data_IF_482281485395
#
_entry.id   IF_482281485395
#
_cell.length_a   1.000
_cell.length_b   1.000
_cell.length_c   1.000
_cell.angle_alpha   90.00
_cell.angle_beta   90.00
_cell.angle_gamma   90.00
#
_symmetry.space_group_name_H-M   'P 1'
#
loop_
_entity.id
_entity.type
_entity.pdbx_description
1 polymer ?
#
# COMPACT_ATOMS: atom_id res chain seq x y z
N UNK A 1 -3.77 4.47 -0.97
CA UNK A 1 -3.16 4.11 -2.27
C UNK A 1 -3.20 3.30 -2.52
N UNK A 2 -4.17 3.40 -3.60
CA UNK A 2 -4.52 2.03 -4.76
C UNK A 2 -3.80 2.18 -6.08
N UNK A 3 -2.42 0.72 -5.68
CA UNK A 3 -1.78 0.75 -6.72
C UNK A 3 -1.92 0.28 -7.65
N UNK A 4 -3.18 -0.35 -7.73
CA UNK A 4 -4.09 -1.63 -9.26
C UNK A 4 -5.23 -1.33 -8.11
N UNK A 5 -6.82 -0.74 -8.87
CA UNK A 5 -7.99 -1.14 -8.97
C UNK A 5 -8.27 -2.54 -9.03
N UNK A 6 -9.26 -3.48 -8.72
CA UNK A 6 -9.39 -4.41 -8.51
C UNK A 6 -10.29 -4.78 -10.19
N UNK A 7 -10.68 -3.87 -10.75
CA UNK A 7 -11.07 -3.68 -12.07
C UNK A 7 -9.92 -3.73 -12.91
N UNK A 8 -8.68 -3.16 -13.16
CA UNK A 8 -7.23 -2.98 -13.74
C UNK A 8 -7.06 -4.52 -13.15
N UNK A 9 -6.98 -5.06 -11.95
CA UNK A 9 -5.87 -6.29 -12.17
C UNK A 9 -7.12 -7.55 -12.82
N UNK A 10 -8.13 -7.35 -12.48
CA UNK A 10 -8.82 -8.28 -13.40
C UNK A 10 -9.24 -8.11 -15.33
N UNK A 11 -8.59 -7.01 -14.96
CA UNK A 11 -8.24 -6.68 -16.96
C UNK A 11 -7.26 -7.61 -17.26
N UNK A 12 -6.04 -7.58 -16.58
CA UNK A 12 -4.56 -8.29 -16.39
C UNK A 12 -4.80 -9.67 -16.73
N UNK A 13 -5.67 -10.13 -15.69
CA UNK A 13 -5.74 -11.74 -15.68
C UNK A 13 -6.96 -12.24 -16.53
N UNK A 14 -7.35 -11.51 -17.26
CA UNK A 14 -8.50 -11.93 -18.18
C UNK A 14 -7.49 -12.28 -19.48
N UNK A 15 -7.74 -13.81 -20.48
CA UNK A 15 -7.42 -14.03 -20.99
C UNK A 15 -7.63 -13.04 -22.07
N UNK A 16 -6.31 -12.98 -23.17
CA UNK A 16 -5.85 -12.36 -23.94
C UNK A 16 -5.62 -13.52 -25.16
N UNK A 17 -5.42 -12.77 -26.69
CA UNK A 17 -4.97 -13.00 -27.86
C UNK A 17 -3.85 -13.12 -28.39
N UNK A 18 -3.21 -14.05 -28.47
CA UNK A 18 -2.27 -14.02 -28.58
C UNK A 18 -0.94 -13.62 -27.96
N UNK A 19 0.30 -12.99 -28.31
CA UNK A 19 1.30 -13.03 -27.03
C UNK A 19 1.28 -11.85 -26.05
N UNK A 20 1.01 -12.55 -24.52
CA UNK A 20 1.26 -11.16 -23.69
C UNK A 20 2.16 -11.10 -23.07
N UNK A 21 2.72 -9.86 -23.38
CA UNK A 21 4.33 -9.05 -23.01
C UNK A 21 4.05 -8.66 -22.25
N UNK A 22 5.37 -8.95 -20.62
CA UNK A 22 5.04 -7.80 -19.68
C UNK A 22 6.74 -7.63 -19.25
N UNK A 23 6.45 -6.18 -19.08
CA UNK A 23 8.14 -5.46 -19.14
C UNK A 23 7.96 -4.91 -17.52
N UNK A 24 8.82 -5.70 -16.68
CA UNK A 24 9.49 -4.46 -15.75
C UNK A 24 10.17 -3.78 -15.95
N UNK A 25 10.58 -2.65 -15.33
CA UNK A 25 11.73 -2.10 -14.97
C UNK A 25 11.77 -1.31 -13.71
N UNK A 26 12.96 -1.20 -13.13
CA UNK A 26 13.39 -0.28 -11.69
C UNK A 26 13.04 1.22 -12.19
N UNK A 27 12.94 2.33 -11.65
CA UNK A 27 13.12 3.15 -11.98
C UNK A 27 13.87 4.07 -10.86
N UNK A 28 14.73 5.40 -11.52
CA UNK A 28 15.41 6.13 -10.18
C UNK A 28 14.87 7.54 -10.46
N UNK A 29 14.53 7.80 -8.87
CA UNK A 29 13.78 9.23 -8.93
C UNK A 29 14.30 10.50 -8.73
N UNK A 30 15.82 9.82 -8.35
CA UNK A 30 16.89 11.21 -8.16
C UNK A 30 18.46 10.37 -8.71
N UNK A 31 19.38 11.18 -8.60
CA UNK A 31 20.67 10.90 -8.98
C UNK A 31 21.60 11.16 -10.39
N UNK A 32 22.72 10.47 -10.44
CA UNK A 32 23.14 10.15 -11.72
C UNK A 32 22.83 9.42 -12.15
N UNK A 33 21.97 8.54 -12.33
CA UNK A 33 21.24 7.62 -13.21
C UNK A 33 19.98 8.37 -14.16
N UNK A 34 19.33 9.21 -13.41
CA UNK A 34 17.93 10.25 -14.48
C UNK A 34 19.14 10.76 -15.10
N UNK A 35 19.78 11.81 -14.60
CA UNK A 35 20.77 12.38 -15.44
C UNK A 35 21.52 11.51 -16.92
N UNK A 36 21.62 10.76 -16.45
CA UNK A 36 22.27 10.00 -17.65
C UNK A 36 21.18 9.08 -18.73
N UNK A 37 20.03 9.18 -18.08
CA UNK A 37 18.75 8.27 -18.70
C UNK A 37 19.02 7.20 -18.98
N UNK A 38 19.81 6.55 -17.84
CA UNK A 38 19.49 5.24 -17.88
C UNK A 38 18.34 4.30 -18.03
N UNK A 39 17.61 4.45 -16.95
CA UNK A 39 16.05 3.92 -17.12
C UNK A 39 16.13 3.77 -18.61
N UNK A 40 15.68 4.74 -19.36
CA UNK A 40 15.49 4.99 -20.49
C UNK A 40 16.67 3.63 -21.45
N UNK A 41 17.51 3.89 -21.60
CA UNK A 41 18.30 2.86 -22.08
C UNK A 41 18.21 1.50 -21.07
N UNK A 42 17.73 1.44 -20.13
CA UNK A 42 17.53 0.07 -19.84
C UNK A 42 16.29 -0.47 -20.79
N UNK A 43 15.01 0.08 -20.65
CA UNK A 43 14.05 -0.12 -21.12
C UNK A 43 14.00 -0.45 -22.73
N UNK A 44 15.07 0.50 -23.62
CA UNK A 44 15.05 0.30 -24.86
C UNK A 44 15.76 -1.46 -24.87
N UNK A 45 16.79 -1.54 -24.20
CA UNK A 45 17.28 -2.64 -24.70
C UNK A 45 16.43 -3.97 -23.94
N UNK A 46 15.68 -3.92 -23.26
CA UNK A 46 13.97 -4.56 -22.69
C UNK A 46 13.29 -5.00 -23.71
N UNK A 47 13.09 -3.51 -24.50
CA UNK A 47 12.55 -3.80 -25.90
C UNK A 47 12.65 -4.82 -26.89
N UNK A 48 14.12 -4.11 -27.31
CA UNK A 48 14.47 -4.98 -27.93
C UNK A 48 15.13 -6.43 -27.78
N UNK A 49 15.26 -6.85 -26.64
CA UNK A 49 14.87 -8.53 -25.84
C UNK A 49 13.48 -8.80 -25.87
N UNK A 50 12.24 -8.03 -26.24
CA UNK A 50 11.44 -8.91 -26.50
C UNK A 50 10.75 -8.53 -27.75
N UNK A 51 11.31 -7.48 -28.69
CA UNK A 51 11.58 -7.85 -30.23
C UNK A 51 12.02 -9.63 -30.50
N UNK A 52 13.13 -9.54 -29.96
CA UNK A 52 14.26 -11.00 -30.34
C UNK A 52 13.25 -12.15 -30.41
N UNK A 53 12.70 -12.12 -28.90
CA UNK A 53 12.19 -13.10 -28.28
C UNK A 53 10.70 -13.12 -28.76
N UNK A 54 9.75 -12.22 -29.50
CA UNK A 54 9.16 -12.68 -30.10
C UNK A 54 9.30 -13.26 -31.58
N UNK A 55 10.35 -12.56 -32.05
CA UNK A 55 10.49 -13.33 -33.49
C UNK A 55 11.40 -14.88 -33.33
N UNK A 56 12.01 -15.19 -32.00
CA UNK A 56 12.52 -16.11 -32.04
C UNK A 56 11.48 -17.47 -31.85
N UNK A 57 10.39 -17.16 -31.04
CA UNK A 57 8.69 -17.59 -31.02
C UNK A 57 7.84 -17.68 -32.64
N UNK A 58 8.73 -17.40 -33.58
CA UNK A 58 8.20 -17.54 -34.74
C UNK A 58 7.26 -16.53 -35.25
N UNK A 59 7.35 -15.23 -34.70
CA UNK A 59 6.65 -14.08 -35.10
C UNK A 59 7.32 -13.41 -36.12
N UNK A 60 6.38 -12.63 -37.13
CA UNK A 60 7.53 -12.01 -38.42
C UNK A 60 8.05 -10.43 -38.02
N UNK A 61 8.50 -10.05 -38.10
CA UNK A 61 9.15 -8.90 -37.39
C UNK A 61 8.81 -7.47 -37.51
N UNK A 62 8.02 -7.29 -38.56
CA UNK A 62 7.22 -6.41 -38.41
C UNK A 62 6.04 -6.21 -37.47
N UNK A 63 5.70 -7.56 -37.34
CA UNK A 63 4.18 -7.63 -36.57
C UNK A 63 4.62 -7.79 -34.92
N UNK A 64 5.80 -7.91 -34.90
CA UNK A 64 6.87 -7.48 -33.14
C UNK A 64 6.98 -6.31 -33.22
N UNK A 65 6.89 -5.46 -34.69
CA UNK A 65 7.68 -3.98 -34.00
C UNK A 65 5.97 -3.22 -34.16
N UNK A 66 5.10 -3.39 -34.57
CA UNK A 66 4.02 -3.26 -34.49
C UNK A 66 3.14 -3.16 -33.40
N UNK A 67 3.48 -4.42 -32.49
CA UNK A 67 2.74 -5.04 -31.08
C UNK A 67 3.87 -3.77 -30.22
N UNK A 68 4.89 -3.70 -30.56
CA UNK A 68 5.76 -3.30 -29.26
C UNK A 68 5.70 -1.45 -29.68
N UNK A 69 4.96 -0.99 -30.60
CA UNK A 69 5.27 0.40 -31.37
C UNK A 69 4.63 1.71 -29.74
N UNK A 70 3.54 1.06 -29.25
CA UNK A 70 3.08 1.92 -27.59
C UNK A 70 3.85 1.81 -27.29
N UNK A 71 4.79 0.86 -26.44
CA UNK A 71 5.89 1.46 -25.64
C UNK A 71 7.14 1.30 -26.08
N UNK A 72 7.40 1.64 -27.60
CA UNK A 72 8.37 2.35 -28.30
C UNK A 72 7.87 4.11 -28.06
N UNK A 73 6.70 4.29 -28.33
CA UNK A 73 6.51 5.49 -28.31
C UNK A 73 6.95 6.68 -27.27
N UNK A 74 7.08 5.77 -25.91
CA UNK A 74 7.72 6.00 -24.78
C UNK A 74 8.53 6.65 -24.29
N UNK A 75 9.64 6.03 -25.26
CA UNK A 75 11.23 6.58 -25.41
C UNK A 75 11.25 8.21 -25.58
N UNK A 76 10.39 8.89 -26.36
CA UNK A 76 10.53 9.39 -26.99
C UNK A 76 9.58 11.04 -25.61
N UNK A 77 8.89 10.55 -25.11
CA UNK A 77 8.22 11.05 -23.94
C UNK A 77 8.73 11.52 -22.27
N UNK A 78 9.44 12.93 -22.90
CA UNK A 78 10.23 13.03 -21.70
C UNK A 78 9.48 13.20 -20.17
N UNK A 79 8.31 13.62 -20.16
CA UNK A 79 7.28 14.05 -19.23
C UNK A 79 6.87 12.63 -18.52
N UNK A 80 7.01 11.98 -19.31
CA UNK A 80 6.37 10.38 -18.50
C UNK A 80 7.20 10.07 -18.02
N UNK A 81 8.60 10.12 -18.49
CA UNK A 81 9.25 9.33 -17.47
C UNK A 81 10.15 10.30 -16.09
N UNK A 82 9.99 11.56 -16.10
CA UNK A 82 9.77 12.52 -15.11
C UNK A 82 8.40 12.10 -14.03
N UNK A 83 7.72 11.41 -13.83
CA UNK A 83 6.09 11.13 -13.18
C UNK A 83 6.32 9.92 -12.67
N UNK A 84 7.70 9.06 -12.88
CA UNK A 84 7.71 7.88 -12.67
C UNK A 84 7.71 7.51 -11.11
N UNK A 85 7.58 6.66 -10.12
CA UNK A 85 8.10 6.46 -9.02
C UNK A 85 8.93 5.14 -8.96
N UNK A 86 9.44 4.15 -8.04
CA UNK A 86 10.14 3.44 -8.10
C UNK A 86 10.18 2.18 -8.97
N UNK A 87 9.01 2.07 -9.60
CA UNK A 87 9.32 1.07 -10.63
C UNK A 87 8.36 1.06 -11.79
N UNK A 88 8.31 0.76 -13.06
CA UNK A 88 7.60 0.62 -14.16
C UNK A 88 7.16 -1.02 -14.53
N UNK A 89 5.98 -0.86 -14.92
CA UNK A 89 4.95 -2.18 -15.47
C UNK A 89 4.58 -1.77 -16.78
N UNK A 90 5.01 -2.65 -17.74
CA UNK A 90 4.26 -2.35 -18.60
C UNK A 90 3.54 -3.66 -19.38
N UNK A 91 2.43 -3.74 -20.06
CA UNK A 91 1.58 -4.58 -20.49
C UNK A 91 1.05 -4.91 -21.79
N UNK A 92 1.52 -5.57 -22.72
CA UNK A 92 1.36 -5.23 -24.07
C UNK A 92 0.96 -6.75 -24.85
N UNK A 93 -0.23 -6.88 -25.43
CA UNK A 93 -1.04 -7.73 -26.59
C UNK A 93 -1.59 -6.73 -27.40
N UNK A 94 -2.07 -8.09 -28.15
CA UNK A 94 -2.40 -7.70 -29.60
C UNK A 94 -4.24 -6.79 -28.75
N UNK A 95 -4.22 -5.44 -29.34
CA UNK A 95 -5.19 -4.90 -28.75
C UNK A 95 -5.43 -4.61 -27.15
N UNK A 96 -4.37 -4.82 -27.01
CA UNK A 96 -4.25 -4.07 -25.35
C UNK A 96 -2.66 -3.61 -24.87
N UNK A 97 -2.93 -2.51 -23.89
CA UNK A 97 -1.35 -1.46 -23.76
C UNK A 97 -2.38 -0.91 -22.14
N UNK A 98 -1.07 -1.31 -21.40
CA UNK A 98 -1.45 -0.85 -20.19
C UNK A 98 0.24 -0.87 -19.10
N UNK A 99 0.35 0.72 -18.75
CA UNK A 99 1.10 0.78 -17.45
C UNK A 99 0.78 1.21 -16.66
N UNK A 100 1.59 0.54 -15.54
CA UNK A 100 1.77 1.07 -13.98
C UNK A 100 2.57 1.63 -13.82
N UNK A 101 2.52 2.53 -12.93
CA UNK A 101 3.50 3.21 -12.08
C UNK A 101 3.47 2.56 -10.57
N UNK A 102 4.87 2.15 -10.54
CA UNK A 102 5.04 1.41 -9.42
C UNK A 102 5.52 2.13 -8.09
N UNK A 103 5.38 1.76 -6.48
CA UNK A 103 5.53 2.57 -5.49
C UNK A 103 7.31 2.05 -5.36
N UNK A 104 7.42 0.72 -5.34
CA UNK A 104 8.54 0.31 -4.95
C UNK A 104 9.65 -0.10 -6.78
N UNK A 105 10.39 -0.95 -5.97
CA UNK A 105 11.66 -1.35 -6.94
C UNK A 105 11.21 -2.75 -7.38
N UNK A 106 11.43 -2.64 -9.12
CA UNK A 106 10.94 -4.14 -9.06
C UNK A 106 12.51 -4.44 -10.24
N UNK A 107 12.76 -5.85 -10.65
CA UNK A 107 13.78 -6.12 -11.00
C UNK A 107 13.50 -6.09 -12.76
N UNK A 108 14.57 -5.33 -13.53
CA UNK A 108 14.65 -5.55 -14.57
C UNK A 108 14.39 -6.71 -16.00
N UNK A 109 13.05 -7.04 -16.21
CA UNK A 109 12.68 -8.18 -16.74
C UNK A 109 11.19 -8.47 -18.31
N UNK A 110 12.14 -8.98 -19.09
CA UNK A 110 10.78 -9.17 -19.95
C UNK A 110 10.12 -10.67 -19.71
N UNK A 111 8.64 -10.86 -19.53
CA UNK A 111 7.94 -12.03 -19.86
C UNK A 111 7.23 -12.04 -20.94
N UNK A 112 7.35 -13.40 -21.41
CA UNK A 112 6.86 -13.44 -23.14
C UNK A 112 5.97 -14.36 -22.77
N UNK A 113 4.42 -14.31 -22.79
CA UNK A 113 3.60 -15.72 -22.21
C UNK A 113 2.18 -15.78 -22.84
N UNK A 114 1.72 -16.58 -22.74
CA UNK A 114 -0.38 -16.76 -23.12
C UNK A 114 -0.84 -15.98 -22.40
N UNK A 115 -0.34 -15.31 -20.98
CA UNK A 115 -0.96 -14.43 -20.10
C UNK A 115 0.36 -13.59 -19.71
N UNK A 116 0.16 -12.27 -18.98
CA UNK A 116 0.40 -11.43 -18.54
C UNK A 116 1.36 -12.08 -17.27
N UNK A 117 2.45 -12.05 -16.87
CA UNK A 117 3.31 -12.23 -16.01
C UNK A 117 2.60 -11.56 -14.48
N UNK A 118 1.98 -11.27 -13.81
CA UNK A 118 1.86 -10.41 -12.67
C UNK A 118 2.27 -10.53 -10.88
N UNK A 119 2.94 -12.12 -11.33
CA UNK A 119 3.64 -12.74 -9.72
C UNK A 119 4.83 -11.48 -9.15
N UNK A 120 4.94 -10.37 -9.73
CA UNK A 120 5.53 -8.91 -9.05
C UNK A 120 4.23 -8.25 -8.22
N UNK A 121 3.31 -8.45 -8.65
CA UNK A 121 1.45 -7.16 -7.99
C UNK A 121 0.96 -8.20 -6.99
N UNK A 122 1.35 -9.42 -6.72
CA UNK A 122 0.71 -10.78 -6.03
C UNK A 122 0.61 -10.16 -4.75
N UNK A 123 1.89 -9.43 -4.19
CA UNK A 123 1.80 -8.89 -2.61
C UNK A 123 1.19 -7.41 -2.93
N UNK A 124 0.59 -6.86 -4.09
CA UNK A 124 -0.60 -5.69 -4.04
C UNK A 124 -2.04 -5.79 -4.11
N UNK A 125 -2.25 -7.40 -4.10
CA UNK A 125 -3.71 -7.73 -4.33
C UNK A 125 -4.52 -7.21 -3.12
N UNK A 126 -5.85 -7.23 -2.73
CA UNK A 126 -6.66 -6.77 -2.25
C UNK A 126 -6.76 -6.84 -0.50
N UNK A 127 -5.79 -8.01 -0.23
CA UNK A 127 -5.30 -8.37 0.93
C UNK A 127 -4.07 -8.03 1.91
N UNK A 128 -3.69 -6.99 1.62
CA UNK A 128 -2.67 -6.59 1.87
C UNK A 128 -2.56 -5.66 3.62
N UNK A 129 -1.60 -6.65 4.04
CA UNK A 129 -1.69 -5.80 5.62
C UNK A 129 -1.77 -4.06 5.92
N UNK A 130 -2.53 -3.29 6.09
CA UNK A 130 -2.16 -1.66 6.17
C UNK A 130 -2.35 -1.36 8.30
N UNK A 131 -1.88 -0.21 8.15
CA UNK A 131 -2.17 0.24 9.18
C UNK A 131 -2.15 2.12 9.04
N UNK A 132 -3.42 2.15 10.65
CA UNK A 132 -3.41 3.56 10.66
C UNK A 132 -1.96 4.38 11.48
N UNK A 133 -1.93 5.52 10.94
CA UNK A 133 -1.28 6.51 11.71
C UNK A 133 -1.71 7.63 12.30
N UNK A 134 -1.84 7.82 13.31
CA UNK A 134 -2.19 9.19 14.23
C UNK A 134 -1.49 10.01 14.63
N UNK A 135 -0.98 11.14 14.07
CA UNK A 135 -0.15 11.85 14.32
C UNK A 135 -0.85 13.41 15.14
N UNK A 136 -0.41 13.43 16.55
CA UNK A 136 -1.65 14.71 17.64
C UNK A 136 -0.65 15.58 17.93
N UNK A 137 -0.71 16.51 18.00
CA UNK A 137 -0.48 17.65 19.00
C UNK A 137 -1.68 18.17 19.86
N UNK A 138 -1.03 19.45 19.95
CA UNK A 138 -2.02 20.45 20.57
C UNK A 138 -2.89 21.42 19.71
N UNK A 139 -2.40 21.52 18.44
CA UNK A 139 -2.50 22.65 16.83
C UNK A 139 -3.04 21.77 16.01
N UNK A 140 -2.45 20.30 15.75
CA UNK A 140 -2.90 19.33 14.70
C UNK A 140 -3.25 17.70 15.31
N UNK A 141 -3.99 17.75 14.08
CA UNK A 141 -4.58 15.80 14.15
C UNK A 141 -4.46 15.77 12.85
N UNK A 142 -3.84 14.81 12.52
CA UNK A 142 -3.91 14.00 10.95
C UNK A 142 -3.39 12.71 11.31
N UNK A 143 -4.92 12.07 10.40
CA UNK A 143 -4.79 10.73 10.25
C UNK A 143 -3.82 9.72 8.99
N UNK A 144 -3.13 9.06 8.86
CA UNK A 144 -2.79 8.21 7.68
C UNK A 144 -3.33 7.33 7.74
N UNK A 145 -3.70 6.43 6.47
CA UNK A 145 -3.76 5.22 5.84
C UNK A 145 -2.46 4.40 5.36
N UNK A 146 -1.90 3.37 5.73
CA UNK A 146 -0.30 3.58 5.20
C UNK A 146 -0.21 1.79 4.99
N UNK A 147 0.84 1.46 4.07
CA UNK A 147 1.28 -0.01 4.09
C UNK A 147 2.81 -0.02 4.02
N UNK A 148 3.13 -1.35 3.15
CA UNK A 148 4.66 -1.12 3.51
C UNK A 148 5.22 -0.17 2.34
N UNK A 149 4.72 0.52 1.08
CA UNK A 149 4.95 1.06 0.14
C UNK A 149 4.87 2.61 0.91
N UNK A 150 3.76 2.63 1.41
CA UNK A 150 3.66 3.92 1.62
C UNK A 150 2.46 4.48 2.54
N UNK A 151 2.10 5.75 2.49
CA UNK A 151 0.77 6.60 3.20
C UNK A 151 0.68 7.57 2.67
N UNK A 152 -0.99 8.03 3.15
CA UNK A 152 -1.73 9.01 2.73
C UNK A 152 -2.63 9.63 3.66
N UNK A 153 -2.47 10.19 3.21
CA UNK A 153 -3.32 11.64 4.66
C UNK A 153 -5.21 11.23 4.44
N UNK A 154 -5.66 11.17 5.17
CA UNK A 154 -7.32 10.85 5.02
C UNK A 154 -7.74 12.12 5.42
N UNK A 155 -8.35 12.53 4.33
CA UNK A 155 -9.60 13.50 5.09
C UNK A 155 -10.41 13.17 5.91
N UNK A 156 -11.09 13.27 7.01
CA UNK A 156 -12.24 12.95 7.96
C UNK A 156 -12.89 13.71 8.08
N UNK A 157 -14.40 13.83 8.27
CA UNK A 157 -15.68 14.90 7.95
C UNK A 157 -15.38 15.32 9.97
N UNK A 158 -15.59 16.13 10.51
CA UNK A 158 -15.81 16.68 11.42
C UNK A 158 -14.74 16.48 12.74
N UNK A 159 -13.37 16.03 12.14
CA UNK A 159 -12.37 15.75 12.51
C UNK A 159 -12.03 17.35 13.46
N UNK A 160 -11.82 17.11 14.61
CA UNK A 160 -10.90 18.65 14.92
C UNK A 160 -9.69 18.35 14.69
N UNK A 161 -9.33 19.70 14.11
CA UNK A 161 -8.08 19.89 13.66
C UNK A 161 -6.73 20.32 14.57
N UNK A 162 -7.15 20.84 15.92
CA UNK A 162 -6.12 21.31 17.35
C UNK A 162 -7.82 21.52 18.12
N UNK A 163 -6.74 21.48 19.71
CA UNK A 163 -7.36 22.20 20.75
C UNK A 163 -8.17 23.61 20.56
N UNK A 164 -7.73 24.20 19.79
CA UNK A 164 -8.76 25.60 19.46
C UNK A 164 -10.07 25.50 18.91
N UNK A 165 -10.48 24.10 17.83
CA UNK A 165 -11.74 24.10 17.47
C UNK A 165 -12.69 23.84 18.94
N UNK A 166 -12.22 22.71 19.56
CA UNK A 166 -12.97 22.34 21.07
C UNK A 166 -13.08 24.03 21.72
N UNK A 167 -12.16 24.67 21.58
CA UNK A 167 -12.58 25.60 23.23
C UNK A 167 -13.62 26.44 22.29
N UNK A 168 -13.53 27.08 20.91
CA UNK A 168 -14.66 27.31 20.47
C UNK A 168 -15.95 27.07 20.68
N UNK A 169 -15.97 26.06 20.29
CA UNK A 169 -17.48 25.00 20.35
C UNK A 169 -17.98 25.50 21.60
N UNK A 170 -17.17 25.43 23.16
CA UNK A 170 -17.34 25.04 24.35
C UNK A 170 -17.63 26.60 24.50
N UNK A 171 -17.44 27.62 23.87
CA UNK A 171 -17.39 28.94 24.28
C UNK A 171 -18.66 29.72 23.69
N UNK A 172 -19.69 28.76 22.30
CA UNK A 172 -20.16 29.06 21.68
C UNK A 172 -21.34 28.63 21.82
N UNK A 173 -21.19 26.83 22.56
CA UNK A 173 -22.79 26.59 23.40
C UNK A 173 -22.65 27.17 25.15
N UNK A 174 -21.91 27.90 25.68
CA UNK A 174 -21.74 28.58 27.05
C UNK A 174 -22.65 30.03 26.53
N UNK A 175 -22.03 30.52 25.53
CA UNK A 175 -22.65 31.71 25.07
C UNK A 175 -24.40 31.55 24.63
N UNK A 176 -24.79 30.39 24.24
CA UNK A 176 -25.82 30.10 23.70
C UNK A 176 -26.59 29.72 24.83
N UNK A 177 -26.11 28.90 25.98
CA UNK A 177 -27.04 29.18 27.31
C UNK A 177 -26.88 30.09 27.81
N UNK A 178 -26.37 31.11 28.20
CA UNK A 178 -26.50 32.35 28.95
C UNK A 178 -27.62 32.77 28.20
N UNK A 179 -27.75 33.57 26.63
CA UNK A 179 -28.96 33.70 25.76
C UNK A 179 -30.27 33.19 26.23
N UNK A 180 -30.62 32.15 26.96
CA UNK A 180 -31.47 31.55 27.40
C UNK A 180 -32.34 31.94 28.78
N UNK A 181 -31.17 32.42 29.71
CA UNK A 181 -31.46 32.79 31.59
C UNK A 181 -31.72 34.13 31.32
N UNK A 182 -32.84 34.73 31.56
CA UNK A 182 -33.53 35.80 31.43
C UNK A 182 -32.50 36.72 32.77
N UNK A 183 -32.74 38.06 32.69
CA UNK A 183 -32.40 38.87 33.40
C UNK A 183 -32.82 38.77 34.90
N UNK A 184 -31.52 38.95 35.68
CA UNK A 184 -31.76 39.32 37.19
C UNK A 184 -30.04 39.98 37.29
N UNK A 185 -30.48 41.56 37.51
CA UNK A 185 -29.26 42.23 37.68
C UNK A 185 -28.76 42.27 39.25
N UNK A 186 -27.40 42.27 39.95
CA UNK A 186 -26.88 42.42 40.33
C UNK A 186 -26.12 41.37 41.49
N UNK A 187 -24.72 41.28 41.00
CA UNK A 187 -23.60 40.59 42.10
C UNK A 187 -22.47 40.39 41.27
N UNK A 188 -21.47 41.71 41.34
CA UNK A 188 -20.16 41.34 40.72
C UNK A 188 -19.19 40.70 41.18
N UNK A 189 -19.04 39.27 41.00
CA UNK A 189 -17.88 38.65 41.34
C UNK A 189 -16.39 38.88 40.35
N UNK A 190 -15.79 39.25 40.82
CA UNK A 190 -14.51 39.50 40.39
C UNK A 190 -13.57 38.40 40.84
N UNK A 191 -13.49 37.17 40.15
CA UNK A 191 -13.12 35.94 40.18
C UNK A 191 -11.61 36.50 39.64
N UNK A 192 -10.39 36.78 40.76
CA UNK A 192 -8.88 36.81 40.17
C UNK A 192 -8.33 35.23 40.77
N UNK A 193 -8.85 34.53 39.65
CA UNK A 193 -8.16 33.08 39.78
C UNK A 193 -6.68 33.20 39.26
N UNK A 194 -5.45 33.14 39.89
CA UNK A 194 -4.08 33.10 39.62
C UNK A 194 -3.95 31.54 40.01
N UNK A 195 -3.99 30.58 39.43
CA UNK A 195 -3.70 29.26 39.61
C UNK A 195 -4.49 28.06 38.77
N UNK A 196 -5.31 28.48 38.20
CA UNK A 196 -6.76 27.43 37.06
C UNK A 196 -6.25 27.05 36.07
N UNK A 197 -5.31 28.01 35.21
CA UNK A 197 -4.93 27.81 33.92
C UNK A 197 -4.33 26.36 33.24
N UNK A 198 -3.61 25.79 34.72
CA UNK A 198 -2.89 24.36 34.13
C UNK A 198 -3.73 23.23 34.26
N UNK A 199 -4.75 23.35 34.98
CA UNK A 199 -5.80 22.16 35.19
C UNK A 199 -6.73 22.02 33.92
N UNK A 200 -6.96 23.74 33.61
CA UNK A 200 -7.85 24.02 32.91
C UNK A 200 -7.35 23.85 31.66
N UNK A 201 -6.00 23.88 30.98
CA UNK A 201 -5.77 23.49 30.18
C UNK A 201 -5.12 21.40 29.65
N UNK A 202 -5.19 20.40 30.45
CA UNK A 202 -5.06 19.59 30.69
C UNK A 202 -6.57 19.07 30.76
N UNK A 203 -7.70 19.72 30.85
CA UNK A 203 -9.10 18.91 30.76
C UNK A 203 -9.05 19.27 29.61
N UNK A 204 -9.31 20.71 28.41
CA UNK A 204 -9.40 21.25 27.38
C UNK A 204 -8.68 20.04 26.35
N UNK A 205 -6.94 19.55 26.99
CA UNK A 205 -6.69 18.57 25.91
C UNK A 205 -7.27 17.62 25.94
N UNK A 206 -7.79 17.14 27.10
CA UNK A 206 -8.94 15.64 27.47
C UNK A 206 -10.06 15.82 26.93
N UNK A 207 -10.68 16.60 26.42
CA UNK A 207 -11.91 16.88 25.64
C UNK A 207 -11.56 16.93 24.16
N UNK A 208 -10.53 17.37 23.88
CA UNK A 208 -9.99 17.60 23.05
C UNK A 208 -9.55 15.80 21.90
N UNK A 209 -8.80 15.49 22.92
CA UNK A 209 -8.56 13.74 22.06
C UNK A 209 -9.91 13.57 22.29
N UNK A 210 -11.02 13.27 23.28
CA UNK A 210 -12.26 12.64 23.50
C UNK A 210 -13.14 12.71 22.19
N UNK A 211 -13.27 14.32 21.61
CA UNK A 211 -13.49 14.50 20.24
C UNK A 211 -13.00 14.01 19.16
N UNK A 212 -12.44 13.85 19.09
CA UNK A 212 -11.14 13.69 17.93
C UNK A 212 -11.21 11.94 18.24
N UNK A 213 -11.49 11.32 18.94
CA UNK A 213 -11.67 9.68 18.99
C UNK A 213 -13.08 9.23 18.87
N UNK A 214 -13.88 9.94 19.13
CA UNK A 214 -15.33 9.62 18.68
C UNK A 214 -15.41 10.05 17.11
N UNK A 215 -15.37 11.31 16.52
CA UNK A 215 -15.24 11.38 15.27
C UNK A 215 -14.65 10.27 14.95
N UNK A 216 -13.26 9.55 14.90
CA UNK A 216 -12.55 8.65 14.39
C UNK A 216 -13.34 7.62 14.54
N UNK A 217 -13.83 6.98 15.91
CA UNK A 217 -15.01 5.92 15.96
C UNK A 217 -15.89 5.96 15.31
N UNK A 218 -16.56 7.05 14.47
CA UNK A 218 -17.77 7.15 13.97
C UNK A 218 -17.75 6.59 12.16
N UNK A 219 -16.35 7.35 12.04
CA UNK A 219 -16.18 7.62 10.38
C UNK A 219 -15.25 6.67 10.20
N UNK A 220 -14.23 6.36 10.87
CA UNK A 220 -13.31 5.54 9.78
C UNK A 220 -12.99 4.18 11.20
N UNK A 221 -13.06 3.85 12.35
CA UNK A 221 -12.42 2.53 12.80
C UNK A 221 -13.74 1.72 13.54
N UNK A 222 -14.96 2.18 13.47
CA UNK A 222 -15.65 1.22 14.10
C UNK A 222 -15.83 -0.43 13.63
N UNK A 223 -15.53 -0.55 12.32
CA UNK A 223 -15.77 -2.05 11.95
C UNK A 223 -13.98 -2.07 11.54
N UNK A 224 -13.08 -1.76 12.04
CA UNK A 224 -11.45 -1.72 11.55
C UNK A 224 -10.91 -2.86 12.21
N UNK A 225 -10.30 -3.65 11.95
CA UNK A 225 -9.03 -4.17 12.76
C UNK A 225 -7.54 -4.02 12.66
N UNK A 226 -7.41 -3.10 11.74
CA UNK A 226 -6.23 -2.36 11.33
C UNK A 226 -5.10 -1.92 12.81
N UNK A 227 -3.70 -1.91 12.66
CA UNK A 227 -3.51 -1.59 14.12
C UNK A 227 -2.79 -0.20 13.60
N UNK A 228 -3.74 0.59 15.19
CA UNK A 228 -3.18 2.12 15.03
C UNK A 228 -2.05 2.54 15.88
N UNK A 229 -0.98 3.32 14.93
CA UNK A 229 0.28 3.83 15.63
C UNK A 229 -0.23 5.24 16.17
N UNK A 230 0.37 5.54 17.37
CA UNK A 230 0.07 7.34 17.46
C UNK A 230 1.69 7.71 17.62
N UNK A 231 1.54 8.89 16.97
CA UNK A 231 2.47 10.01 17.02
C UNK A 231 2.35 11.02 17.83
N UNK A 232 3.34 11.27 18.43
CA UNK A 232 3.46 12.53 19.51
C UNK A 232 4.03 12.86 20.36
N UNK A 233 3.94 14.12 20.98
CA UNK A 233 4.48 14.31 22.05
C UNK A 233 3.84 13.71 23.52
N UNK A 234 4.80 13.15 24.38
CA UNK A 234 4.37 12.02 25.21
C UNK A 234 3.10 11.66 26.04
N UNK A 235 3.09 13.47 26.54
CA UNK A 235 1.40 13.56 27.51
C UNK A 235 0.43 13.29 26.87
N UNK A 236 0.50 14.13 25.72
CA UNK A 236 -0.85 13.57 24.91
C UNK A 236 -1.07 12.06 24.29
N UNK A 237 -0.15 11.86 23.70
CA UNK A 237 -0.42 10.47 23.44
C UNK A 237 -0.69 9.88 24.57
N UNK A 238 0.23 9.84 25.84
CA UNK A 238 -0.47 8.97 26.88
C UNK A 238 -2.16 9.49 27.37
N UNK A 239 -2.50 10.64 27.19
CA UNK A 239 -3.79 11.10 27.79
C UNK A 239 -4.54 10.91 26.18
N UNK A 240 -4.36 10.32 25.19
CA UNK A 240 -5.56 9.98 24.06
C UNK A 240 -5.54 8.46 24.09
N UNK A 241 -4.66 7.57 25.24
CA UNK A 241 -4.60 6.30 25.23
C UNK A 241 -5.22 5.91 26.22
N UNK A 242 -5.90 6.81 27.15
CA UNK A 242 -6.55 7.08 28.53
C UNK A 242 -8.16 7.47 27.52
N UNK A 243 -8.34 7.55 26.66
CA UNK A 243 -9.83 8.00 26.08
C UNK A 243 -10.36 7.51 25.19
N UNK A 244 -9.41 6.96 24.29
CA UNK A 244 -9.17 6.22 23.25
C UNK A 244 -10.24 4.12 22.95
N UNK A 245 -10.82 4.32 22.97
CA UNK A 245 -11.87 3.17 22.43
C UNK A 245 -11.19 2.07 21.57
N UNK A 246 -10.50 2.40 20.87
CA UNK A 246 -10.18 1.55 19.64
C UNK A 246 -9.29 0.07 20.20
N UNK A 247 -9.92 -0.51 20.24
CA UNK A 247 -9.02 -2.03 20.39
C UNK A 247 -7.66 -2.48 19.99
N UNK A 248 -7.49 -2.36 18.56
CA UNK A 248 -6.03 -1.94 17.58
C UNK A 248 -5.30 -1.04 18.03
N UNK A 249 -5.06 -0.26 18.90
CA UNK A 249 -3.86 0.62 19.49
C UNK A 249 -2.77 0.15 19.68
N UNK A 250 -1.71 0.36 19.24
CA UNK A 250 -0.54 -0.55 19.58
C UNK A 250 0.19 -0.13 20.68
N UNK A 251 0.96 -0.81 21.06
CA UNK A 251 1.84 -0.29 22.51
C UNK A 251 2.75 0.43 22.20
N UNK A 252 3.03 0.75 21.27
CA UNK A 252 3.90 0.92 20.72
C UNK A 252 3.83 2.93 20.51
N UNK A 253 4.74 3.89 20.32
CA UNK A 253 4.43 5.07 19.95
C UNK A 253 5.88 5.65 19.49
N UNK A 254 5.53 6.70 18.44
CA UNK A 254 6.33 7.42 17.57
C UNK A 254 6.56 8.74 18.79
N UNK A 255 7.49 8.83 19.52
CA UNK A 255 7.48 9.63 20.54
C UNK A 255 8.23 11.05 20.00
N UNK A 256 7.91 12.37 19.91
CA UNK A 256 8.48 13.89 19.42
C UNK A 256 7.24 14.53 18.72
N UNK A 257 7.64 15.39 18.55
CA UNK A 257 7.11 16.54 17.32
C UNK A 257 7.11 16.08 16.00
N UNK A 258 6.24 15.81 15.47
CA UNK A 258 5.84 14.83 14.32
C UNK A 258 5.49 16.19 13.23
N UNK A 259 4.64 17.43 14.11
CA UNK A 259 3.60 18.13 12.93
C UNK A 259 3.99 18.58 11.91
N UNK A 260 4.99 18.57 11.68
CA UNK A 260 5.71 19.09 9.99
C UNK A 260 6.93 17.94 9.66
N UNK A 261 6.81 16.70 9.88
CA UNK A 261 7.60 15.90 9.91
C UNK A 261 7.56 15.58 7.99
N UNK A 262 8.99 15.28 7.60
CA UNK A 262 8.72 15.16 6.28
C UNK A 262 7.99 13.56 6.02
N UNK A 263 7.07 12.80 5.41
CA UNK A 263 6.15 11.93 4.81
C UNK A 263 7.13 10.10 4.45
N UNK A 264 8.36 10.88 4.07
CA UNK A 264 9.33 9.86 3.93
C UNK A 264 9.74 9.39 4.34
N UNK A 265 10.36 10.46 5.74
CA UNK A 265 10.96 9.98 6.81
C UNK A 265 10.28 9.30 7.95
N UNK A 266 8.76 10.13 8.43
CA UNK A 266 7.71 9.40 9.22
C UNK A 266 7.51 7.97 8.71
N UNK A 267 7.22 7.44 7.56
CA UNK A 267 6.68 6.48 6.81
C UNK A 267 8.10 5.54 7.35
N UNK A 268 9.41 5.36 6.84
CA UNK A 268 10.22 4.72 7.60
C UNK A 268 10.05 4.61 9.03
N UNK A 269 10.33 5.43 10.07
CA UNK A 269 9.43 4.96 11.56
C UNK A 269 8.59 4.53 11.67
N UNK A 270 7.67 4.83 11.04
CA UNK A 270 6.09 3.86 11.19
C UNK A 270 6.18 2.49 10.54
N UNK A 271 6.98 2.13 10.01
CA UNK A 271 7.52 0.88 9.34
C UNK A 271 8.06 0.38 10.21
N UNK A 272 9.26 0.70 10.67
CA UNK A 272 9.91 -0.05 12.65
C UNK A 272 8.84 -0.48 13.24
N UNK A 273 8.32 0.58 13.47
CA UNK A 273 7.35 0.34 14.90
C UNK A 273 6.24 -0.72 14.53
N UNK A 274 5.23 -0.47 12.55
CA UNK A 274 4.18 -1.68 13.05
C UNK A 274 4.44 -3.03 12.18
N UNK A 275 5.77 -2.86 11.69
CA UNK A 275 6.44 -3.96 10.89
C UNK A 275 5.73 -5.37 11.41
N UNK A 276 6.09 -5.63 13.30
CA UNK A 276 5.81 -6.78 14.05
C UNK A 276 4.18 -7.40 13.79
N UNK A 277 3.41 -6.19 13.11
CA UNK A 277 1.95 -6.10 13.14
C UNK A 277 1.11 -6.61 12.27
N UNK A 278 2.17 -5.71 11.17
CA UNK A 278 1.52 -5.94 9.84
C UNK A 278 1.70 -7.77 9.28
N UNK A 279 2.75 -8.58 9.48
CA UNK A 279 3.44 -9.49 9.72
C UNK A 279 2.66 -10.88 10.08
N UNK A 280 1.45 -10.54 11.21
CA UNK A 280 0.89 -11.47 12.15
C UNK A 280 0.54 -12.61 11.08
N UNK A 281 -0.35 -11.82 9.82
CA UNK A 281 -1.03 -12.82 9.03
C UNK A 281 0.01 -13.96 8.33
N UNK A 282 0.83 -13.57 7.53
CA UNK A 282 1.64 -14.36 7.41
C UNK A 282 2.33 -15.16 7.61
N UNK A 283 2.98 -14.51 9.39
CA UNK A 283 3.72 -15.75 9.66
C UNK A 283 2.50 -16.68 10.45
N UNK A 284 1.38 -16.16 11.56
CA UNK A 284 0.17 -17.04 11.25
C UNK A 284 -0.06 -17.91 10.18
N UNK A 285 -0.40 -17.71 9.27
CA UNK A 285 -0.20 -18.74 7.66
C UNK A 285 1.12 -19.70 7.98
N UNK A 286 2.01 -18.81 7.66
CA UNK A 286 3.48 -19.62 7.78
C UNK A 286 3.63 -20.59 9.31
N UNK A 287 3.60 -20.58 9.90
CA UNK A 287 3.05 -21.65 11.23
C UNK A 287 2.19 -22.54 11.11
N UNK A 288 0.61 -21.94 10.44
CA UNK A 288 -0.35 -23.36 10.54
C UNK A 288 0.80 -23.86 9.12
N UNK A 289 1.54 -23.70 7.93
CA UNK A 289 1.79 -24.49 7.27
C UNK A 289 3.01 -25.89 7.63
N UNK A 290 4.01 -24.96 8.59
CA UNK A 290 4.84 -26.16 9.64
C UNK A 290 4.04 -26.45 10.30
N UNK A 291 2.68 -26.24 10.92
CA UNK A 291 2.41 -27.49 11.84
C UNK A 291 1.64 -28.34 11.17
N UNK A 292 1.72 -28.33 9.67
CA UNK A 292 1.04 -29.41 8.92
C UNK A 292 2.05 -30.21 7.90
N UNK A 293 2.86 -30.03 8.14
CA UNK A 293 4.31 -30.25 7.30
C UNK A 293 3.91 -31.91 6.82
N UNK A 294 3.54 -33.12 7.46
CA UNK A 294 3.60 -34.40 7.66
C UNK A 294 2.12 -34.38 7.47
N UNK A 295 0.79 -33.48 6.70
CA UNK A 295 -0.49 -34.04 6.44
C UNK A 295 -0.60 -33.98 5.19
N UNK A 296 -1.21 -34.39 4.30
CA UNK A 296 -1.69 -34.06 2.52
C UNK A 296 -2.19 -32.77 2.36
N UNK A 297 -2.57 -31.77 3.39
CA UNK A 297 -2.62 -30.98 3.11
C UNK A 297 -1.67 -29.63 2.83
N UNK A 298 -0.72 -29.87 2.92
CA UNK A 298 0.50 -28.88 2.52
C UNK A 298 1.67 -29.67 1.66
N UNK A 299 1.80 -29.15 1.10
CA UNK A 299 3.27 -29.39 -0.78
C UNK A 299 3.95 -28.26 -0.38
N UNK A 300 5.38 -28.75 -1.13
CA UNK A 300 6.16 -27.86 -1.99
C UNK A 300 6.92 -28.23 -2.95
N UNK A 301 5.99 -29.32 -3.69
CA UNK A 301 6.53 -30.40 -4.51
C UNK A 301 5.66 -29.23 -5.76
N UNK A 302 6.51 -28.73 -6.74
CA UNK A 302 5.41 -27.99 -7.64
C UNK A 302 4.33 -28.43 -8.35
N UNK A 303 4.80 -30.35 -8.72
CA UNK A 303 4.03 -31.09 -9.40
C UNK A 303 2.83 -31.21 -8.53
N UNK A 304 2.41 -31.21 -7.40
CA UNK A 304 1.28 -30.69 -6.43
C UNK A 304 0.51 -29.64 -6.24
N UNK A 305 1.25 -28.89 -6.21
CA UNK A 305 0.85 -27.57 -5.57
C UNK A 305 0.37 -26.90 -7.36
N UNK A 306 1.30 -26.52 -8.77
CA UNK A 306 1.22 -26.09 -9.41
C UNK A 306 -0.89 -26.52 -10.04
N UNK A 307 -0.61 -28.14 -10.29
CA UNK A 307 -2.19 -28.38 -10.60
C UNK A 307 -3.28 -28.02 -9.30
N UNK A 308 -2.86 -28.17 -8.00
CA UNK A 308 -3.88 -27.82 -7.01
C UNK A 308 -4.39 -26.21 -7.43
N UNK A 309 -2.93 -25.38 -7.48
CA UNK A 309 -3.39 -23.87 -7.76
C UNK A 309 -4.72 -24.01 -8.80
N UNK A 310 -4.18 -24.24 -10.01
CA UNK A 310 -4.59 -24.16 -11.37
C UNK A 310 -6.47 -24.64 -11.20
N UNK A 311 -6.89 -25.93 -10.08
CA UNK A 311 -7.84 -26.12 -9.97
C UNK A 311 -8.69 -25.67 -8.43
N UNK A 312 -8.09 -24.25 -8.45
CA UNK A 312 -8.96 -23.51 -7.34
C UNK A 312 -8.41 -24.50 -5.69
N UNK A 313 -7.75 -25.25 -5.48
CA UNK A 313 -7.73 -26.54 -4.17
C UNK A 313 -6.85 -25.68 -2.98
N UNK A 314 -6.60 -24.69 -3.35
CA UNK A 314 -5.46 -24.10 -2.64
C UNK A 314 -5.97 -22.63 -1.60
N UNK A 315 -5.98 -23.16 -0.26
CA UNK A 315 -6.46 -21.75 0.52
C UNK A 315 -5.17 -20.78 0.51
N UNK A 316 -3.98 -21.27 0.34
CA UNK A 316 -2.63 -20.25 0.45
C UNK A 316 -1.56 -20.39 -0.55
N UNK A 317 -0.68 -19.68 -1.09
CA UNK A 317 0.33 -20.16 -1.59
C UNK A 317 1.45 -19.14 -1.06
N UNK A 318 2.73 -20.01 -0.68
CA UNK A 318 3.79 -18.85 -0.68
C UNK A 318 4.98 -19.00 -1.49
N UNK A 319 5.33 -17.83 -2.27
CA UNK A 319 6.03 -17.80 -3.46
C UNK A 319 7.30 -16.85 -2.93
N UNK A 320 8.40 -17.90 -2.81
CA UNK A 320 9.82 -16.93 -2.98
C UNK A 320 9.61 -15.42 -4.05
N UNK A 321 10.01 -14.58 -3.33
CA UNK A 321 10.15 -13.55 -4.23
C UNK A 321 11.23 -13.55 -5.36
N UNK A 322 11.22 -13.60 -6.36
CA UNK A 322 11.90 -13.29 -7.56
C UNK A 322 12.80 -14.81 -7.81
N UNK A 323 11.97 -15.98 -7.00
CA UNK A 323 11.82 -17.06 -7.70
C UNK A 323 11.42 -17.49 -8.92
N UNK A 324 11.76 -17.88 -10.12
CA UNK A 324 10.88 -18.44 -11.36
C UNK A 324 10.94 -20.00 -11.25
N UNK A 325 9.97 -20.27 -11.71
CA UNK A 325 9.95 -22.04 -12.14
C UNK A 325 9.34 -21.70 -14.09
N UNK A 326 9.98 -21.99 -14.82
CA UNK A 326 9.79 -22.01 -16.14
C UNK A 326 9.46 -23.72 -16.11
N UNK A 327 8.17 -23.86 -17.33
CA UNK A 327 7.67 -25.01 -17.85
C UNK A 327 6.26 -25.23 -18.06
N UNK A 328 5.76 -25.71 -18.51
CA UNK A 328 4.70 -26.30 -19.50
C UNK A 328 3.62 -26.64 -18.42
N UNK A 329 2.50 -26.21 -17.99
CA UNK A 329 1.07 -27.08 -17.56
C UNK A 329 0.03 -27.85 -18.51
N UNK A 330 -0.24 -28.75 -18.72
CA UNK A 330 -0.83 -29.23 -19.45
C UNK A 330 -2.32 -29.63 -18.96
N UNK A 331 -3.39 -28.84 -19.02
CA UNK A 331 -4.78 -29.10 -18.04
C UNK A 331 -5.39 -30.53 -18.56
N UNK A 332 -5.57 -30.50 -19.82
CA UNK A 332 -5.60 -32.01 -20.72
C UNK A 332 -4.94 -32.90 -19.67
N UNK A 333 -4.38 -32.79 -19.81
CA UNK A 333 -2.88 -34.77 -19.48
C UNK A 333 -2.88 -34.35 -18.05
N UNK A 334 -3.65 -33.08 -16.99
CA UNK A 334 -2.76 -32.77 -15.81
C UNK A 334 -1.27 -33.21 -15.31
N UNK A 335 -0.53 -32.57 -16.45
CA UNK A 335 0.98 -32.86 -16.75
C UNK A 335 1.69 -31.75 -16.76
N UNK A 336 2.83 -31.84 -15.13
CA UNK A 336 3.50 -30.49 -15.51
C UNK A 336 5.19 -30.99 -15.68
N UNK A 337 5.29 -29.95 -16.65
CA UNK A 337 7.18 -30.38 -17.28
C UNK A 337 7.37 -29.03 -16.49
N UNK A 338 8.74 -29.29 -16.15
CA UNK A 338 9.45 -28.32 -15.26
C UNK A 338 10.98 -28.42 -16.42
N UNK A 339 11.69 -26.85 -16.54
CA UNK A 339 13.73 -26.41 -16.92
C UNK A 339 13.71 -26.23 -16.02
N UNK A 340 15.05 -26.21 -16.33
CA UNK A 340 16.00 -25.02 -15.04
C UNK A 340 16.04 -23.99 -15.74
N UNK A 341 16.11 -24.07 -17.33
CA UNK A 341 16.33 -22.77 -17.89
C UNK A 341 15.06 -22.79 -18.69
N UNK A 342 14.76 -21.31 -19.36
CA UNK A 342 13.35 -21.16 -19.78
C UNK A 342 13.57 -21.47 -21.37
N UNK A 343 12.71 -22.51 -21.70
CA UNK A 343 12.95 -22.87 -23.39
C UNK A 343 12.20 -22.27 -24.18
N UNK A 344 12.47 -22.28 -25.44
CA UNK A 344 10.89 -22.05 -25.98
C UNK A 344 9.83 -22.40 -25.76
N UNK A 345 8.40 -21.28 -25.54
CA UNK A 345 6.95 -21.74 -25.47
C UNK A 345 7.55 -22.28 -23.88
N UNK A 346 8.32 -22.14 -23.23
CA UNK A 346 7.83 -21.94 -21.77
C UNK A 346 7.19 -20.73 -20.89
N UNK A 347 6.15 -21.08 -19.87
CA UNK A 347 5.97 -19.91 -19.09
C UNK A 347 6.50 -20.18 -17.76
N UNK A 348 6.15 -18.69 -16.97
CA UNK A 348 6.42 -18.66 -15.72
C UNK A 348 5.04 -19.19 -14.68
N UNK A 349 5.75 -20.25 -14.46
CA UNK A 349 4.45 -20.97 -13.75
C UNK A 349 4.18 -20.85 -12.07
N UNK A 350 5.44 -19.70 -11.67
CA UNK A 350 4.78 -18.77 -9.89
C UNK A 350 4.30 -17.88 -9.72
#
# INVERSE_FOLDING_TARGET
MEIIREEEFAELIAPKTGPCITIYLPVHQSGMEVNEKKDLIVFKNLLVEAENTLVGNGLKPHLAQELLAPALSLLKDEKFWHQLSSGLAVFIAPDFFKILNLPFQVKAEVHINSCFNIAQFVCLTADRPYYYLLVISKSSADIYKGDEYGMELLSIEGMPQGLNDVVRLNEKSERGLFRIGGTAPGVGVNAHGHGSGLADEKEYIRQYLKTLDRVLQSELLANETAPLLLAGVEYIVGTYRQVSHYKHLLPTTLTGNHEYADVKRLLSKTLEAVGPFLNTKSKSALQNYYNQLATPLTSSMPNKVIPAGYYKQISGLFVERGAHLWGRFDETANRLTLHENREPGDECLD
#
